data_IF_583218710741
#
_entry.id   IF_583218710741
#
_cell.length_a   1.000
_cell.length_b   1.000
_cell.length_c   1.000
_cell.angle_alpha   90.00
_cell.angle_beta   90.00
_cell.angle_gamma   90.00
#
_symmetry.space_group_name_H-M   'P 1'
#
loop_
_entity.id
_entity.type
_entity.pdbx_description
1 polymer ?
#
# COMPACT_ATOMS: atom_id res chain seq x y z
N UNK A 1 14.32 6.90 17.59
CA UNK A 1 14.39 5.41 16.95
C UNK A 1 12.26 5.01 17.37
N UNK A 2 11.84 4.11 16.40
CA UNK A 2 10.59 3.71 16.59
C UNK A 2 10.38 2.14 17.93
N UNK A 3 10.06 1.84 18.50
CA UNK A 3 9.96 0.42 19.11
C UNK A 3 9.89 -0.61 18.19
N UNK A 4 8.78 -0.29 17.11
CA UNK A 4 8.28 -1.32 16.59
C UNK A 4 8.66 -0.74 14.81
N UNK A 5 8.21 -1.51 14.36
CA UNK A 5 7.68 -1.62 12.52
C UNK A 5 6.36 -0.35 12.39
N UNK A 6 5.64 -1.07 13.31
CA UNK A 6 4.34 -0.43 12.32
C UNK A 6 4.15 0.90 13.21
N UNK A 7 4.86 1.66 14.62
CA UNK A 7 5.03 2.68 15.10
C UNK A 7 5.95 4.01 14.27
N UNK A 8 6.96 3.40 13.36
CA UNK A 8 7.01 4.00 12.02
C UNK A 8 6.15 4.74 11.49
N UNK A 9 5.41 3.75 11.23
CA UNK A 9 4.20 4.54 10.00
C UNK A 9 2.93 5.18 10.53
N UNK A 10 2.95 5.63 12.17
CA UNK A 10 2.16 6.67 12.71
C UNK A 10 1.92 8.26 11.84
N UNK A 11 1.01 8.22 10.68
CA UNK A 11 0.89 9.53 10.31
C UNK A 11 2.11 9.80 9.48
N UNK A 12 3.13 8.66 8.66
CA UNK A 12 4.07 8.87 8.07
C UNK A 12 2.77 8.56 6.64
N UNK A 13 4.05 9.87 5.57
CA UNK A 13 2.67 9.80 3.95
C UNK A 13 3.25 8.54 3.42
N UNK A 14 4.45 7.84 3.52
CA UNK A 14 4.44 6.53 2.81
C UNK A 14 5.03 5.48 3.47
N UNK A 15 5.31 4.68 3.01
CA UNK A 15 6.32 3.23 3.48
C UNK A 15 7.50 3.09 2.47
N UNK A 16 8.51 2.73 3.41
CA UNK A 16 10.11 2.87 2.06
C UNK A 16 10.88 1.47 2.96
N UNK A 17 10.44 -0.18 2.32
CA UNK A 17 11.48 -0.69 2.25
C UNK A 17 12.83 -0.89 1.68
N UNK A 18 13.97 -0.85 2.68
CA UNK A 18 15.34 -0.96 2.42
C UNK A 18 15.90 -2.02 2.46
N UNK A 19 15.34 -3.00 3.36
CA UNK A 19 15.86 -4.49 3.81
C UNK A 19 15.22 -5.28 3.59
N UNK A 20 15.53 -6.79 3.65
CA UNK A 20 14.74 -7.89 3.34
C UNK A 20 14.14 -8.42 4.39
N UNK A 21 14.00 -7.70 5.27
CA UNK A 21 13.96 -8.66 6.45
C UNK A 21 12.46 -9.20 6.62
N UNK A 22 12.50 -10.74 7.69
CA UNK A 22 11.69 -11.53 7.53
C UNK A 22 10.26 -10.98 8.07
N UNK A 23 10.25 -10.08 8.80
CA UNK A 23 9.11 -9.09 9.75
C UNK A 23 8.19 -8.59 8.45
N UNK A 24 9.12 -8.32 7.10
CA UNK A 24 8.32 -7.72 6.24
C UNK A 24 7.93 -8.09 4.89
N UNK A 25 7.61 -9.69 5.02
CA UNK A 25 7.40 -10.66 3.90
C UNK A 25 6.33 -10.44 4.15
N UNK A 26 4.99 -11.15 5.00
CA UNK A 26 4.06 -11.25 5.47
C UNK A 26 3.29 -10.17 6.40
N UNK A 27 3.25 -8.82 6.06
CA UNK A 27 2.48 -7.80 6.69
C UNK A 27 1.24 -7.98 6.75
N UNK A 28 0.45 -7.24 7.49
CA UNK A 28 -1.03 -6.64 7.48
C UNK A 28 -1.22 -5.91 7.10
N UNK A 29 -1.43 -5.89 5.75
CA UNK A 29 -1.51 -4.75 4.69
C UNK A 29 -2.29 -3.75 5.01
N UNK A 30 -3.27 -4.37 5.97
CA UNK A 30 -4.55 -3.12 6.22
C UNK A 30 -4.31 -1.98 6.99
N UNK A 31 -3.56 -2.66 8.28
CA UNK A 31 -3.00 -2.48 9.34
C UNK A 31 -1.86 -1.23 8.62
N UNK A 32 -1.31 -1.52 7.71
CA UNK A 32 -0.05 -0.50 7.39
C UNK A 32 -0.85 0.54 6.74
N UNK A 33 -1.79 0.26 5.30
CA UNK A 33 -2.62 1.39 4.84
C UNK A 33 -3.66 2.24 5.76
N UNK A 34 -3.93 2.05 6.96
CA UNK A 34 -4.50 2.54 8.14
C UNK A 34 -3.32 3.48 8.63
N UNK A 35 -2.05 3.25 9.06
CA UNK A 35 -1.61 3.67 9.67
C UNK A 35 -0.81 5.20 8.66
N UNK A 36 -1.14 4.99 7.70
CA UNK A 36 -0.28 5.94 6.66
C UNK A 36 -1.41 6.88 6.20
N UNK A 37 -1.05 8.25 6.06
CA UNK A 37 -1.66 9.48 5.43
C UNK A 37 -2.46 9.44 4.13
N UNK A 38 -1.34 8.45 3.16
CA UNK A 38 -2.06 8.08 1.89
C UNK A 38 -0.93 6.85 2.02
N UNK A 39 -2.05 5.46 1.36
CA UNK A 39 -1.69 4.51 0.61
C UNK A 39 -0.23 3.83 -0.14
N UNK A 40 0.92 4.59 -0.32
CA UNK A 40 1.83 4.45 -1.14
C UNK A 40 3.44 3.92 -0.13
N UNK A 41 3.59 3.07 -0.91
CA UNK A 41 4.55 2.26 -0.29
C UNK A 41 6.03 2.46 -1.54
N UNK A 42 6.96 2.49 -1.07
CA UNK A 42 8.42 1.85 -2.00
C UNK A 42 9.13 0.75 -1.50
N UNK A 43 9.05 -0.36 -2.48
CA UNK A 43 9.54 -1.40 -2.00
C UNK A 43 11.16 -1.51 -2.92
N UNK A 44 12.07 -1.14 -2.13
CA UNK A 44 13.57 -1.61 -2.68
C UNK A 44 13.85 -2.95 -2.77
N UNK A 45 12.99 -3.74 -2.28
CA UNK A 45 13.52 -4.97 -2.23
C UNK A 45 12.38 -6.29 -2.59
N UNK A 46 11.47 -5.69 -3.49
CA UNK A 46 10.48 -6.45 -3.88
C UNK A 46 9.44 -7.86 -3.38
N UNK A 47 9.73 -7.44 -2.34
CA UNK A 47 8.83 -8.10 -1.25
C UNK A 47 7.51 -8.28 -1.25
N UNK A 48 6.72 -7.81 -2.18
CA UNK A 48 5.48 -7.63 -2.42
C UNK A 48 4.62 -7.82 -3.88
N UNK A 49 4.13 -8.55 -4.41
CA UNK A 49 3.21 -8.60 -4.89
C UNK A 49 2.82 -7.20 -5.76
N UNK A 50 2.91 -6.90 -7.23
CA UNK A 50 2.20 -5.60 -7.61
C UNK A 50 0.36 -5.91 -7.85
N UNK A 51 0.29 -6.71 -8.35
CA UNK A 51 -0.75 -6.98 -8.48
C UNK A 51 -2.00 -6.48 -7.21
N UNK A 52 -1.37 -7.93 -6.00
CA UNK A 52 -2.23 -7.47 -5.24
C UNK A 52 -2.06 -5.57 -4.21
N UNK A 53 -0.86 -5.11 -5.13
CA UNK A 53 -0.91 -3.71 -4.57
C UNK A 53 -2.06 -2.90 -5.18
N UNK A 54 -2.11 -2.99 -6.18
CA UNK A 54 -2.99 -2.27 -7.00
C UNK A 54 -4.17 -2.91 -6.53
N UNK A 55 -4.98 -4.38 -6.57
CA UNK A 55 -6.18 -4.74 -5.78
C UNK A 55 -6.57 -3.66 -4.34
N UNK A 56 -5.55 -3.63 -4.07
CA UNK A 56 -5.52 -2.73 -2.33
C UNK A 56 -5.52 -1.86 -2.23
N UNK A 57 -5.52 -0.55 -3.10
CA UNK A 57 -5.37 0.58 -3.71
C UNK A 57 -4.40 1.17 -3.63
N UNK A 58 -3.21 0.61 -3.31
CA UNK A 58 -2.13 0.83 -3.10
C UNK A 58 -1.23 1.60 -3.87
N UNK A 59 -1.12 2.79 -3.85
CA UNK A 59 0.13 3.29 -4.77
C UNK A 59 1.68 2.87 -4.96
N UNK A 60 1.61 1.41 -5.42
CA UNK A 60 3.10 0.75 -5.36
C UNK A 60 4.30 0.95 -6.32
N UNK A 61 5.39 0.93 -5.66
CA UNK A 61 7.14 1.25 -6.52
C UNK A 61 7.98 0.45 -6.59
N UNK A 62 7.80 -0.25 -7.05
CA UNK A 62 8.68 -1.81 -6.90
C UNK A 62 9.83 -1.52 -7.99
N UNK A 63 11.17 -2.01 -7.88
CA UNK A 63 12.14 -2.07 -8.97
C UNK A 63 12.26 -2.99 -9.84
N UNK A 64 11.99 -2.19 -11.22
CA UNK A 64 12.17 -2.96 -12.29
C UNK A 64 10.80 -3.75 -12.82
N UNK A 65 9.63 -3.63 -12.06
CA UNK A 65 8.37 -4.16 -12.40
C UNK A 65 7.13 -3.80 -12.74
N UNK A 66 7.71 -1.93 -12.91
CA UNK A 66 6.41 -1.19 -13.14
C UNK A 66 5.75 -0.82 -12.17
N UNK A 67 5.18 0.28 -12.41
CA UNK A 67 4.23 1.01 -11.52
C UNK A 67 3.12 -0.03 -11.46
N UNK A 68 2.59 -0.44 -10.46
CA UNK A 68 0.99 -0.34 -9.65
C UNK A 68 0.30 0.74 -9.48
N UNK A 69 -0.02 1.23 -9.75
CA UNK A 69 -1.12 2.46 -9.82
C UNK A 69 -2.41 1.52 -9.88
N UNK A 70 -3.34 2.15 -8.61
CA UNK A 70 -4.58 1.70 -8.50
C UNK A 70 -4.84 2.45 -9.86
N UNK A 71 -5.90 1.89 -10.55
CA UNK A 71 -6.30 3.06 -11.61
C UNK A 71 -7.59 3.54 -11.17
N UNK A 72 -6.80 4.83 -11.32
CA UNK A 72 -7.71 5.73 -11.06
C UNK A 72 -9.51 5.57 -11.56
N UNK A 73 -9.53 5.06 -12.70
CA UNK A 73 -10.78 4.31 -13.19
C UNK A 73 -11.62 3.68 -12.57
N UNK A 74 -10.94 2.70 -11.98
CA UNK A 74 -11.83 1.53 -11.42
C UNK A 74 -11.89 1.68 -9.84
N UNK A 75 -11.12 2.47 -9.73
CA UNK A 75 -11.28 3.19 -7.95
C UNK A 75 -12.52 4.43 -7.86
N UNK A 76 -12.85 5.05 -8.97
CA UNK A 76 -13.44 5.93 -8.76
C UNK A 76 -15.32 4.84 -9.41
N UNK A 77 -14.55 3.67 -10.30
CA UNK A 77 -15.92 3.26 -10.67
C UNK A 77 -16.62 2.46 -9.26
N UNK A 78 -15.99 1.63 -8.40
CA UNK A 78 -15.80 1.19 -7.24
C UNK A 78 -16.73 2.15 -6.27
N UNK A 79 -16.08 3.61 -6.27
CA UNK A 79 -17.04 4.25 -5.35
C UNK A 79 -18.13 5.16 -5.67
N UNK A 80 -18.31 5.08 -7.46
CA UNK A 80 -19.72 6.05 -7.71
C UNK A 80 -20.66 4.67 -7.50
N UNK A 81 -20.20 3.06 -8.18
CA UNK A 81 -21.33 1.87 -7.95
C UNK A 81 -21.86 1.62 -6.60
N UNK A 82 -21.15 2.26 -5.65
CA UNK A 82 -21.57 1.85 -4.11
C UNK A 82 -22.28 2.44 -3.40
N UNK A 83 -22.24 4.33 -4.22
CA UNK A 83 -23.20 5.39 -3.76
C UNK A 83 -24.52 4.93 -4.24
N UNK A 84 -24.21 4.83 -5.64
CA UNK A 84 -25.64 4.53 -6.83
C UNK A 84 -26.37 3.11 -6.23
N UNK A 85 -26.14 2.23 -5.47
CA UNK A 85 -26.21 1.35 -4.94
C UNK A 85 -27.22 1.45 -3.40
N UNK A 86 -26.89 2.52 -2.31
CA UNK A 86 -27.35 2.93 -1.41
C UNK A 86 -28.74 3.87 -1.46
N UNK A 87 -29.17 4.04 -2.89
CA UNK A 87 -30.56 5.16 -3.02
C UNK A 87 -31.37 3.88 -3.23
#
# INVERSE_FOLDING_TARGET
LCPTAMQALAGADALAIVTEWQEFRSPDFQAIISALRQPVIFDGRNLYDPSQMAELGVAYHAIGRGLSSPDARATMAKTVWRESSAA
#
